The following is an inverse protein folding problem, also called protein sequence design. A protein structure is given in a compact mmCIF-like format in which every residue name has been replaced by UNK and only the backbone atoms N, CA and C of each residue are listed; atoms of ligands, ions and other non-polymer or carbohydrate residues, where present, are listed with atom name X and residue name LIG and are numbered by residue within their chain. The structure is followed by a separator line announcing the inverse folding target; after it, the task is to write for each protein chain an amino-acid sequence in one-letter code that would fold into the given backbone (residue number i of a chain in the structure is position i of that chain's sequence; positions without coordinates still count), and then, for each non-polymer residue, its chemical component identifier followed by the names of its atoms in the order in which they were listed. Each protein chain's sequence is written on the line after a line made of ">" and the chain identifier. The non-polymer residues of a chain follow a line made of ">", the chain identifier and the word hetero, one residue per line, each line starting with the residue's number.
data_IF_248529171722
#
_entry.id   IF_248529171722
#
_cell.length_a   1.000
_cell.length_b   1.000
_cell.length_c   1.000
_cell.angle_alpha   90.00
_cell.angle_beta   90.00
_cell.angle_gamma   90.00
#
_symmetry.space_group_name_H-M   'P 1'
#
loop_
_entity.id
_entity.type
_entity.pdbx_description
1 polymer ?
#
# COMPACT_ATOMS: atom_id res chain seq x y z
N UNK A 1 4.98 80.05 -31.18
CA UNK A 1 5.16 81.77 -30.73
C UNK A 1 4.99 81.26 -28.82
N UNK A 2 5.99 81.55 -28.59
CA UNK A 2 6.31 81.74 -26.80
C UNK A 2 6.36 80.71 -26.04
N UNK A 3 7.05 80.72 -25.31
CA UNK A 3 7.21 80.19 -23.70
C UNK A 3 6.92 81.85 -22.75
N UNK A 4 6.10 81.79 -21.39
CA UNK A 4 7.21 81.55 -20.38
C UNK A 4 6.31 80.50 -19.46
N UNK A 5 7.45 79.70 -18.76
CA UNK A 5 8.45 79.46 -17.45
C UNK A 5 7.80 79.94 -16.29
N UNK A 6 7.53 78.79 -16.13
CA UNK A 6 6.98 78.59 -14.32
C UNK A 6 8.25 77.74 -13.71
N UNK A 7 9.79 78.09 -13.30
CA UNK A 7 10.22 77.08 -12.61
C UNK A 7 9.95 76.87 -11.15
N UNK A 8 9.69 75.63 -11.10
CA UNK A 8 9.50 75.06 -9.40
C UNK A 8 10.66 74.14 -9.69
N UNK A 9 11.62 74.21 -8.42
CA UNK A 9 12.47 73.64 -7.88
C UNK A 9 11.55 72.47 -7.02
N UNK A 10 12.24 71.43 -6.94
CA UNK A 10 12.09 70.16 -6.53
C UNK A 10 13.55 69.48 -5.85
N UNK A 11 13.74 69.52 -4.68
CA UNK A 11 14.93 69.46 -3.90
C UNK A 11 15.08 67.47 -4.08
N UNK A 12 15.53 66.84 -4.71
CA UNK A 12 15.67 64.99 -4.96
C UNK A 12 16.50 64.91 -3.82
N UNK A 13 16.01 64.52 -3.05
CA UNK A 13 16.76 63.82 -1.45
C UNK A 13 16.18 62.28 -2.33
N UNK A 14 17.79 61.73 -2.80
CA UNK A 14 18.21 60.53 -3.42
C UNK A 14 17.96 59.31 -2.08
N UNK A 15 16.80 58.91 -1.82
CA UNK A 15 16.38 57.65 -1.47
C UNK A 15 16.69 56.43 -1.76
N UNK A 16 18.07 56.22 -1.19
CA UNK A 16 17.75 54.56 -0.46
C UNK A 16 17.92 53.34 -1.24
N UNK A 17 19.42 53.78 -2.46
CA UNK A 17 19.42 52.09 -2.72
C UNK A 17 20.30 51.44 -1.25
N UNK A 18 19.84 50.43 -0.65
CA UNK A 18 20.39 50.06 0.38
C UNK A 18 21.38 48.64 -0.40
N UNK A 19 22.87 49.03 -0.58
CA UNK A 19 24.00 48.28 -0.81
C UNK A 19 23.59 46.98 0.44
N UNK A 20 23.65 45.75 -0.20
CA UNK A 20 23.92 44.88 0.42
C UNK A 20 25.26 44.92 0.31
N UNK A 21 25.61 45.05 1.71
CA UNK A 21 27.01 44.77 2.44
C UNK A 21 26.88 44.93 3.76
N UNK A 22 25.88 43.84 4.67
CA UNK A 22 25.94 43.61 5.57
C UNK A 22 26.98 42.44 5.92
N UNK A 23 28.35 43.78 5.93
CA UNK A 23 29.63 43.25 6.73
C UNK A 23 28.87 42.59 8.20
N UNK A 24 29.06 41.23 7.72
CA UNK A 24 29.01 40.13 9.28
C UNK A 24 30.42 40.35 9.68
N UNK A 25 30.69 41.72 10.89
CA UNK A 25 32.21 41.74 11.53
C UNK A 25 31.82 39.96 12.31
N UNK A 26 32.62 38.82 11.97
CA UNK A 26 32.29 37.77 12.01
C UNK A 26 33.52 37.25 13.39
N UNK A 27 33.19 38.06 14.49
CA UNK A 27 33.87 37.57 15.87
C UNK A 27 34.49 35.66 15.78
N UNK A 28 35.04 35.44 16.59
CA UNK A 28 35.31 33.95 15.76
C UNK A 28 34.30 33.57 17.32
N UNK A 29 33.79 34.28 18.51
CA UNK A 29 32.91 34.31 18.83
C UNK A 29 31.30 33.57 18.75
N UNK A 30 31.06 34.24 17.75
CA UNK A 30 29.36 34.37 17.23
C UNK A 30 29.47 33.10 16.25
N UNK A 31 30.35 32.92 15.07
CA UNK A 31 31.16 31.97 14.41
C UNK A 31 30.64 30.11 15.59
N UNK A 32 31.46 29.95 16.50
CA UNK A 32 31.25 28.96 17.49
C UNK A 32 29.97 28.99 17.92
N UNK A 33 29.20 30.34 18.11
CA UNK A 33 27.78 29.84 18.91
C UNK A 33 27.44 29.73 17.49
N UNK A 34 26.87 30.24 16.72
CA UNK A 34 26.21 29.66 15.65
C UNK A 34 25.75 28.36 14.66
N UNK A 35 27.49 27.86 15.12
CA UNK A 35 27.88 26.71 14.66
C UNK A 35 27.00 25.39 15.30
N UNK A 36 27.32 26.06 16.82
CA UNK A 36 26.84 25.05 17.88
C UNK A 36 25.62 24.85 17.65
N UNK A 37 24.76 25.86 17.52
CA UNK A 37 23.22 26.11 17.54
C UNK A 37 23.01 25.16 16.55
N UNK A 38 23.47 24.82 15.24
CA UNK A 38 22.91 24.40 14.25
C UNK A 38 23.28 22.74 14.26
N UNK A 39 24.52 22.55 15.05
CA UNK A 39 24.72 21.34 15.35
C UNK A 39 24.06 20.93 16.38
N UNK A 40 23.32 21.47 17.37
CA UNK A 40 22.58 20.94 17.96
C UNK A 40 21.33 20.35 17.89
N UNK A 41 20.62 21.89 17.46
CA UNK A 41 19.17 21.47 16.18
C UNK A 41 19.54 19.93 15.54
N UNK A 42 20.34 20.14 14.15
CA UNK A 42 20.44 18.95 13.44
C UNK A 42 20.77 17.15 14.19
N UNK A 43 21.35 17.72 15.26
CA UNK A 43 21.42 16.13 15.57
C UNK A 43 20.22 15.99 16.78
N UNK A 44 19.27 16.81 17.05
CA UNK A 44 18.26 16.47 18.06
C UNK A 44 17.10 16.16 17.19
N UNK A 45 17.03 17.19 15.74
CA UNK A 45 16.02 16.58 15.10
C UNK A 45 16.15 15.15 14.73
N UNK A 46 17.62 14.70 14.04
CA UNK A 46 17.72 13.55 13.77
C UNK A 46 17.25 12.35 14.81
N UNK A 47 17.49 12.80 16.22
CA UNK A 47 17.16 11.93 17.17
C UNK A 47 15.46 11.76 17.30
N UNK A 48 15.00 12.80 17.05
CA UNK A 48 13.17 13.31 16.93
C UNK A 48 12.82 12.41 16.25
N UNK A 49 13.56 12.78 14.63
CA UNK A 49 13.42 11.90 13.55
C UNK A 49 13.16 10.12 13.83
N UNK A 50 14.32 9.80 14.26
CA UNK A 50 14.63 8.47 14.15
C UNK A 50 13.48 7.89 15.12
N UNK A 51 13.67 8.48 16.99
CA UNK A 51 12.52 7.83 17.59
C UNK A 51 11.18 7.70 17.00
N UNK A 52 10.61 8.97 16.12
CA UNK A 52 9.65 9.09 16.00
C UNK A 52 9.00 7.97 14.46
N UNK A 53 10.10 7.66 13.93
CA UNK A 53 9.94 6.37 13.26
C UNK A 53 9.67 4.91 13.28
N UNK A 54 10.12 4.97 14.71
CA UNK A 54 9.73 3.73 15.61
C UNK A 54 8.62 3.40 16.12
N UNK A 55 8.40 4.79 17.00
CA UNK A 55 6.77 4.77 17.03
C UNK A 55 5.75 5.18 16.17
N UNK A 56 6.34 5.61 15.31
CA UNK A 56 4.69 6.00 13.98
C UNK A 56 4.92 4.17 12.95
N UNK A 57 6.26 3.47 13.10
CA UNK A 57 6.35 2.09 12.79
C UNK A 57 5.75 1.27 13.66
N UNK A 58 4.20 1.09 13.74
CA UNK A 58 3.80 0.11 14.55
C UNK A 58 4.20 -1.10 13.69
N UNK A 59 5.11 -1.94 14.39
CA UNK A 59 5.16 -3.33 13.84
C UNK A 59 4.00 -4.04 14.13
N UNK A 60 2.70 -4.06 13.60
CA UNK A 60 1.47 -5.16 13.67
C UNK A 60 2.47 -6.46 13.14
N UNK A 61 2.26 -7.56 14.26
CA UNK A 61 2.95 -8.58 14.29
C UNK A 61 3.14 -9.47 12.54
N UNK A 62 3.86 -10.04 12.73
CA UNK A 62 4.14 -10.99 11.08
C UNK A 62 2.89 -12.06 11.31
N UNK A 63 2.13 -11.89 10.59
CA UNK A 63 1.19 -13.01 10.49
C UNK A 63 1.72 -13.98 9.51
N UNK A 64 1.66 -14.92 10.30
CA UNK A 64 2.41 -16.31 9.48
C UNK A 64 1.46 -16.41 7.91
N UNK A 65 2.38 -16.50 7.58
CA UNK A 65 2.10 -17.01 5.88
C UNK A 65 1.53 -18.05 5.53
N UNK A 66 0.69 -18.92 4.34
CA UNK A 66 0.07 -19.95 4.15
C UNK A 66 0.91 -20.27 2.51
N UNK A 67 1.30 -19.13 1.97
CA UNK A 67 1.94 -19.82 0.52
C UNK A 67 3.70 -19.64 0.94
N UNK A 68 4.44 -20.69 1.47
CA UNK A 68 5.80 -20.45 2.19
C UNK A 68 6.09 -20.91 0.26
N UNK A 69 6.10 -22.09 0.10
CA UNK A 69 6.56 -22.73 -0.97
C UNK A 69 5.91 -22.83 -2.18
N UNK A 70 6.27 -21.92 -3.36
CA UNK A 70 5.28 -21.87 -4.73
C UNK A 70 4.73 -23.15 -5.28
N UNK A 71 5.88 -24.01 -5.40
CA UNK A 71 5.52 -25.54 -5.93
C UNK A 71 4.34 -26.66 -5.48
N UNK A 72 4.20 -26.28 -3.69
CA UNK A 72 3.92 -26.84 -3.08
C UNK A 72 1.92 -26.64 -2.96
N UNK A 73 1.32 -27.98 -3.46
CA UNK A 73 -0.10 -27.70 -3.80
C UNK A 73 -0.16 -27.61 -2.21
N UNK A 74 -1.20 -26.91 -2.10
CA UNK A 74 -2.38 -26.44 -0.15
C UNK A 74 -3.26 -26.93 -0.97
N UNK A 75 -3.96 -27.19 0.50
CA UNK A 75 -5.35 -27.96 -0.10
C UNK A 75 -6.14 -26.98 1.51
N UNK A 76 -6.51 -25.72 0.50
CA UNK A 76 -7.62 -25.21 1.21
C UNK A 76 -8.92 -25.56 1.65
N UNK A 77 -10.08 -25.49 2.68
CA UNK A 77 -11.12 -26.11 2.78
C UNK A 77 -12.15 -25.08 2.06
N UNK A 78 -13.60 -25.28 1.82
CA UNK A 78 -14.22 -24.51 0.86
C UNK A 78 -15.23 -23.51 2.41
N UNK A 79 -15.20 -22.58 2.77
CA UNK A 79 -15.67 -21.82 4.15
C UNK A 79 -17.22 -21.72 3.09
N UNK A 80 -17.21 -20.78 2.68
CA UNK A 80 -18.84 -19.86 1.99
C UNK A 80 -18.66 -19.84 0.21
N UNK A 81 -19.74 -19.95 -0.28
CA UNK A 81 -19.95 -19.54 -1.65
C UNK A 81 -21.15 -18.63 -1.33
N UNK A 82 -20.85 -17.25 -2.40
CA UNK A 82 -21.48 -16.38 -2.13
C UNK A 82 -22.12 -16.05 -3.60
N UNK A 83 -23.27 -15.77 -4.31
CA UNK A 83 -23.46 -15.51 -5.11
C UNK A 83 -23.60 -13.94 -5.61
N UNK A 84 -23.17 -13.87 -6.15
CA UNK A 84 -23.05 -11.96 -6.83
C UNK A 84 -23.77 -11.68 -7.57
N UNK A 85 -23.77 -12.83 -8.68
CA UNK A 85 -24.88 -12.33 -10.19
C UNK A 85 -24.81 -13.85 -11.13
N UNK A 86 -25.84 -13.94 -11.89
CA UNK A 86 -26.33 -15.16 -12.60
C UNK A 86 -24.64 -16.13 -12.79
N UNK A 87 -23.56 -15.69 -13.29
CA UNK A 87 -22.56 -16.11 -13.41
C UNK A 87 -21.16 -15.52 -12.77
N UNK A 88 -21.44 -15.42 -11.43
CA UNK A 88 -20.33 -14.56 -10.78
C UNK A 88 -20.95 -15.13 -9.53
N UNK A 89 -19.86 -15.92 -8.55
CA UNK A 89 -19.77 -16.27 -7.44
C UNK A 89 -18.20 -15.74 -6.72
N UNK A 90 -18.62 -15.71 -5.37
CA UNK A 90 -17.54 -15.55 -4.65
C UNK A 90 -17.03 -17.04 -3.92
N UNK A 91 -15.51 -17.50 -3.76
CA UNK A 91 -15.42 -18.37 -2.98
C UNK A 91 -14.66 -18.26 -1.84
N UNK A 92 -14.72 -18.18 -0.29
CA UNK A 92 -14.13 -17.94 0.80
C UNK A 92 -13.66 -19.09 0.64
N UNK A 93 -12.04 -19.70 1.09
CA UNK A 93 -11.22 -20.73 1.37
C UNK A 93 -10.92 -20.14 2.74
N UNK A 94 -10.59 -21.11 4.48
CA UNK A 94 -10.03 -21.12 5.35
C UNK A 94 -8.42 -21.13 4.98
N UNK A 95 -7.57 -20.31 5.52
CA UNK A 95 -6.45 -21.00 5.98
C UNK A 95 -5.87 -21.39 6.94
N UNK A 96 -5.21 -21.83 6.87
CA UNK A 96 -4.18 -23.04 7.93
C UNK A 96 -4.68 -22.59 9.47
N UNK A 97 -5.09 -21.11 9.61
CA UNK A 97 -5.80 -20.71 11.27
C UNK A 97 -6.08 -19.22 11.01
N UNK A 98 -6.97 -18.97 11.61
CA UNK A 98 -7.45 -17.85 11.56
C UNK A 98 -6.83 -16.09 11.71
N UNK A 99 -5.23 -16.57 11.78
CA UNK A 99 -4.36 -15.53 12.35
C UNK A 99 -3.41 -15.49 11.20
N UNK A 100 -3.64 -16.74 9.92
CA UNK A 100 -2.80 -16.20 8.68
C UNK A 100 -3.24 -15.25 7.40
N UNK A 101 -1.99 -14.88 6.63
CA UNK A 101 -2.27 -14.26 5.67
C UNK A 101 -1.93 -15.40 4.71
N UNK A 102 -2.68 -15.03 3.06
CA UNK A 102 -2.64 -15.91 2.27
C UNK A 102 -0.71 -15.40 1.67
N UNK A 103 0.00 -14.25 1.89
CA UNK A 103 1.02 -13.64 1.76
C UNK A 103 1.46 -14.21 0.21
N UNK A 104 0.78 -13.40 -0.84
CA UNK A 104 1.09 -13.22 -2.47
C UNK A 104 1.59 -12.23 -2.81
N UNK A 105 2.61 -12.07 -2.63
CA UNK A 105 3.05 -10.75 -3.57
C UNK A 105 2.03 -9.69 -4.66
N UNK A 106 2.45 -8.39 -4.47
CA UNK A 106 1.59 -7.48 -5.39
C UNK A 106 1.73 -8.40 -6.70
N UNK A 107 0.60 -8.58 -8.09
CA UNK A 107 1.13 -8.61 -9.05
C UNK A 107 1.25 -10.35 -9.48
N UNK A 108 1.10 -11.37 -8.29
CA UNK A 108 0.99 -12.36 -8.33
C UNK A 108 -0.17 -13.28 -8.84
N UNK A 109 -0.67 -14.10 -8.93
CA UNK A 109 -1.46 -14.88 -8.58
C UNK A 109 -1.32 -16.56 -8.25
N UNK A 110 -2.49 -17.03 -7.70
CA UNK A 110 -2.82 -18.41 -7.47
C UNK A 110 -3.32 -19.36 -8.39
N UNK A 111 -2.88 -20.51 -8.65
CA UNK A 111 -3.78 -21.81 -9.57
C UNK A 111 -4.41 -22.83 -8.17
N UNK A 112 -5.43 -22.98 -9.03
CA UNK A 112 -6.68 -23.69 -8.44
C UNK A 112 -6.59 -25.01 -9.18
N UNK A 113 -6.67 -25.81 -8.54
CA UNK A 113 -6.73 -27.30 -9.38
C UNK A 113 -7.63 -28.19 -8.77
N UNK A 114 -8.61 -28.77 -9.78
CA UNK A 114 -9.51 -29.66 -9.45
C UNK A 114 -9.77 -30.80 -10.38
N UNK A 115 -10.27 -32.09 -10.06
CA UNK A 115 -10.33 -32.82 -11.17
C UNK A 115 -11.85 -33.11 -11.36
N UNK A 116 -12.00 -32.62 -12.59
CA UNK A 116 -13.25 -32.86 -13.34
C UNK A 116 -13.60 -33.72 -14.51
N UNK A 117 -14.69 -34.73 -13.76
CA UNK A 117 -14.94 -35.75 -14.81
C UNK A 117 -13.69 -36.54 -15.24
N UNK A 118 -12.98 -37.05 -13.92
CA UNK A 118 -11.44 -37.40 -14.16
C UNK A 118 -10.01 -36.98 -14.76
N UNK A 119 -10.51 -35.62 -15.18
CA UNK A 119 -9.70 -35.03 -15.46
C UNK A 119 -9.21 -33.64 -14.91
N UNK A 120 -7.64 -33.79 -14.84
CA UNK A 120 -7.06 -32.74 -13.97
C UNK A 120 -7.14 -31.51 -14.33
N UNK A 121 -7.91 -30.04 -14.06
CA UNK A 121 -8.09 -28.82 -14.81
C UNK A 121 -7.03 -27.89 -13.85
N UNK A 122 -6.17 -27.26 -14.15
CA UNK A 122 -5.68 -26.32 -13.65
C UNK A 122 -5.73 -25.21 -14.04
N UNK A 123 -6.06 -24.03 -13.30
CA UNK A 123 -6.00 -22.60 -13.36
C UNK A 123 -5.52 -21.34 -12.89
N UNK A 124 -5.78 -20.33 -12.96
CA UNK A 124 -4.55 -18.95 -12.52
C UNK A 124 -5.83 -18.56 -12.10
N UNK A 125 -5.85 -17.69 -10.53
CA UNK A 125 -6.74 -17.32 -10.64
C UNK A 125 -5.99 -15.83 -9.30
N UNK A 126 -6.13 -14.85 -9.50
CA UNK A 126 -5.66 -13.16 -8.69
C UNK A 126 -7.20 -13.29 -7.82
N UNK A 127 -6.36 -13.73 -6.04
CA UNK A 127 -7.36 -13.34 -5.31
C UNK A 127 -7.71 -11.66 -4.77
N UNK A 128 -9.09 -11.83 -4.65
CA UNK A 128 -9.79 -10.59 -4.05
C UNK A 128 -9.28 -9.99 -3.08
N UNK A 129 -8.83 -10.77 -2.50
CA UNK A 129 -8.64 -10.37 -0.58
C UNK A 129 -7.02 -9.97 -0.35
N UNK A 130 -6.65 -9.37 0.28
CA UNK A 130 -5.38 -8.63 0.40
C UNK A 130 -4.56 -9.51 2.23
N UNK A 131 -3.58 -9.14 2.44
CA UNK A 131 -2.80 -9.68 3.61
C UNK A 131 -3.62 -9.12 4.64
N UNK A 132 -4.20 -7.98 4.50
CA UNK A 132 -5.18 -7.14 5.27
C UNK A 132 -6.22 -8.30 5.91
N UNK A 133 -6.59 -9.14 5.31
CA UNK A 133 -7.73 -9.86 5.66
C UNK A 133 -6.79 -11.27 6.22
N UNK A 134 -8.17 -11.77 7.10
CA UNK A 134 -6.76 -12.71 8.19
C UNK A 134 -7.48 -14.18 8.06
N UNK A 135 -6.70 -15.07 7.91
CA UNK A 135 -7.94 -16.19 7.90
C UNK A 135 -9.15 -17.33 7.00
N UNK A 136 -8.46 -16.43 5.53
CA UNK A 136 -9.32 -16.86 4.28
C UNK A 136 -8.48 -16.00 3.58
N UNK A 137 -9.09 -17.29 2.36
CA UNK A 137 -8.42 -16.46 0.79
C UNK A 137 -9.70 -16.50 -0.22
N UNK A 138 -9.97 -15.17 -0.76
CA UNK A 138 -11.80 -14.89 -1.49
C UNK A 138 -11.48 -15.09 -3.01
N UNK A 139 -11.67 -15.95 -3.59
CA UNK A 139 -11.66 -16.34 -5.42
C UNK A 139 -12.79 -15.49 -5.65
N UNK A 140 -12.74 -14.74 -6.97
CA UNK A 140 -14.07 -14.21 -7.60
C UNK A 140 -14.10 -15.16 -8.75
N UNK A 141 -15.00 -16.03 -9.12
CA UNK A 141 -14.90 -16.99 -10.55
C UNK A 141 -16.27 -17.04 -11.06
N UNK A 142 -15.70 -16.24 -12.52
CA UNK A 142 -17.02 -16.38 -13.44
C UNK A 142 -17.31 -17.82 -13.66
N UNK A 143 -18.64 -18.35 -13.48
CA UNK A 143 -19.21 -19.36 -14.22
C UNK A 143 -19.89 -19.63 -15.41
N UNK A 144 -19.10 -19.72 -16.48
CA UNK A 144 -19.04 -20.16 -18.03
C UNK A 144 -20.50 -21.09 -18.31
N UNK A 145 -20.78 -21.33 -18.87
CA UNK A 145 -22.45 -22.59 -18.92
C UNK A 145 -21.33 -23.93 -19.16
N UNK A 146 -19.97 -23.53 -19.72
CA UNK A 146 -19.40 -24.91 -19.88
C UNK A 146 -18.77 -25.41 -17.65
N UNK A 147 -18.78 -24.42 -17.39
CA UNK A 147 -18.43 -24.78 -16.03
C UNK A 147 -20.08 -24.86 -15.26
N UNK A 148 -20.84 -24.26 -15.80
CA UNK A 148 -22.22 -24.49 -14.87
C UNK A 148 -22.61 -26.12 -15.11
N UNK A 149 -22.21 -26.60 -16.25
CA UNK A 149 -22.82 -28.49 -16.14
C UNK A 149 -21.73 -29.23 -15.28
N UNK A 150 -20.51 -28.61 -14.41
CA UNK A 150 -19.73 -29.18 -13.58
C UNK A 150 -20.26 -28.80 -12.62
N UNK A 151 -20.96 -28.00 -12.10
CA UNK A 151 -21.20 -27.11 -10.70
C UNK A 151 -22.70 -28.18 -10.38
N UNK A 152 -23.38 -28.16 -11.52
CA UNK A 152 -24.32 -28.92 -11.46
C UNK A 152 -24.74 -30.12 -11.07
N UNK A 153 -23.35 -31.02 -11.35
CA UNK A 153 -23.12 -32.44 -11.16
C UNK A 153 -22.52 -32.86 -10.00
N UNK A 154 -21.40 -31.60 -9.56
CA UNK A 154 -20.59 -31.72 -8.67
C UNK A 154 -21.53 -31.33 -7.19
N UNK A 155 -22.83 -30.70 -7.33
CA UNK A 155 -23.61 -30.17 -6.37
C UNK A 155 -25.10 -31.11 -5.91
N UNK A 156 -25.00 -32.33 -6.96
CA UNK A 156 -25.67 -33.47 -6.46
C UNK A 156 -24.80 -34.43 -6.33
N UNK A 157 -23.46 -34.85 -6.45
CA UNK A 157 -22.21 -35.68 -5.45
C UNK A 157 -22.44 -35.09 -4.04
N UNK A 158 -22.47 -33.85 -3.79
CA UNK A 158 -21.91 -33.55 -1.92
C UNK A 158 -23.45 -33.76 -1.73
N UNK A 159 -24.40 -33.27 -1.80
CA UNK A 159 -25.96 -33.30 -1.44
C UNK A 159 -26.05 -35.29 -0.92
N UNK A 160 -25.59 -35.98 -2.11
CA UNK A 160 -25.94 -37.59 -2.14
C UNK A 160 -24.73 -37.99 -1.26
N UNK A 161 -23.41 -37.11 -0.71
CA UNK A 161 -22.42 -37.93 0.60
C UNK A 161 -23.09 -37.58 1.91
N UNK A 162 -24.23 -36.86 2.09
CA UNK A 162 -24.98 -36.89 3.45
C UNK A 162 -26.22 -37.50 3.32
N UNK A 163 -26.59 -38.32 2.81
CA UNK A 163 -28.01 -39.57 2.43
C UNK A 163 -27.25 -40.67 2.25
#
# INVERSE_FOLDING_TARGET
>A
MLLPSVILCAHQDNSSIPTVEEEMGLDNSTIIVTCIVVLVSTIAAVLFFTKKKSILSGSRGKHPITLVDEEVKYTLPLIKKIEVSHDTRRFLFQLPSENHVLGLPVGKHVYLSAKIDGKLVVRPYTPVSSDDDLGYVELMIKLCNRYIKIYKKYLFCCLLAWL
#
